data_IF_757361111010
#
_entry.id   IF_757361111010
#
_cell.length_a   1.000
_cell.length_b   1.000
_cell.length_c   1.000
_cell.angle_alpha   90.00
_cell.angle_beta   90.00
_cell.angle_gamma   90.00
#
_symmetry.space_group_name_H-M   'P 1'
#
loop_
_entity.id
_entity.type
_entity.pdbx_description
1 polymer ?
#
# COMPACT_ATOMS: atom_id res chain seq x y z
N UNK A 1 -6.12 -22.20 -11.83
CA UNK A 1 -7.07 -22.38 -10.52
C UNK A 1 -5.89 -22.86 -9.43
N UNK A 2 -5.98 -21.84 -8.39
CA UNK A 2 -5.40 -22.20 -7.07
C UNK A 2 -5.94 -23.64 -6.07
N UNK A 3 -4.71 -24.72 -5.96
CA UNK A 3 -5.53 -26.00 -5.26
C UNK A 3 -4.93 -25.94 -3.92
N UNK A 4 -5.59 -25.08 -2.44
CA UNK A 4 -5.26 -25.81 -1.38
C UNK A 4 -5.95 -27.23 -0.89
N UNK A 5 -5.54 -27.74 -0.53
CA UNK A 5 -5.44 -29.14 0.27
C UNK A 5 -6.86 -29.90 -0.30
N UNK A 6 -6.78 -29.91 -2.20
CA UNK A 6 -7.58 -30.88 -3.12
C UNK A 6 -8.79 -30.31 -3.46
N UNK A 7 -9.33 -28.98 -2.63
CA UNK A 7 -10.40 -28.73 -2.90
C UNK A 7 -9.90 -27.01 -3.99
N UNK A 8 -11.21 -26.86 -5.49
CA UNK A 8 -11.27 -25.77 -5.85
C UNK A 8 -11.92 -24.86 -5.28
N UNK A 9 -11.18 -23.75 -4.57
CA UNK A 9 -11.76 -22.58 -4.30
C UNK A 9 -12.63 -21.76 -5.10
N UNK A 10 -13.94 -21.52 -5.13
CA UNK A 10 -14.73 -20.68 -5.74
C UNK A 10 -14.68 -19.30 -5.41
N UNK A 11 -14.36 -18.27 -6.61
CA UNK A 11 -14.38 -17.07 -6.12
C UNK A 11 -15.37 -16.04 -7.13
N UNK A 12 -16.44 -17.07 -7.48
CA UNK A 12 -17.11 -16.62 -7.98
C UNK A 12 -18.10 -15.40 -7.07
N UNK A 13 -18.16 -15.25 -5.97
CA UNK A 13 -18.80 -14.08 -5.07
C UNK A 13 -17.99 -12.99 -5.48
N UNK A 14 -16.58 -13.06 -4.88
CA UNK A 14 -15.36 -11.46 -4.78
C UNK A 14 -15.85 -11.39 -6.35
N UNK A 15 -15.47 -12.64 -7.44
CA UNK A 15 -15.42 -11.78 -9.10
C UNK A 15 -16.48 -11.25 -9.38
N UNK A 16 -18.29 -11.19 -8.48
CA UNK A 16 -19.18 -11.22 -9.16
C UNK A 16 -19.23 -9.54 -8.67
N UNK A 17 -18.77 -9.02 -6.92
CA UNK A 17 -18.63 -8.17 -6.21
C UNK A 17 -17.73 -6.96 -6.72
N UNK A 18 -16.17 -7.41 -7.55
CA UNK A 18 -15.64 -6.72 -8.41
C UNK A 18 -15.74 -6.37 -9.50
N UNK A 19 -16.61 -7.16 -10.41
CA UNK A 19 -17.13 -6.71 -11.72
C UNK A 19 -18.73 -5.34 -11.45
N UNK A 20 -18.73 -6.00 -10.10
CA UNK A 20 -20.21 -4.71 -9.88
C UNK A 20 -19.08 -3.17 -9.90
N UNK A 21 -18.34 -3.82 -9.06
CA UNK A 21 -17.43 -2.32 -8.56
C UNK A 21 -17.30 -1.53 -9.60
N UNK A 22 -16.34 -1.93 -10.32
CA UNK A 22 -15.86 -1.68 -11.77
C UNK A 22 -16.78 -1.37 -12.59
N UNK A 23 -17.80 -1.91 -12.70
CA UNK A 23 -18.72 -1.48 -13.72
C UNK A 23 -19.19 0.00 -13.28
N UNK A 24 -19.11 0.26 -12.27
CA UNK A 24 -19.47 1.63 -11.40
C UNK A 24 -18.27 2.67 -11.10
N UNK A 25 -17.31 2.00 -11.76
CA UNK A 25 -15.57 3.04 -11.61
C UNK A 25 -15.26 3.50 -13.09
N UNK A 26 -14.50 4.48 -12.95
CA UNK A 26 -13.62 5.01 -14.02
C UNK A 26 -12.26 5.39 -13.36
N UNK A 27 -10.86 5.47 -13.77
CA UNK A 27 -10.04 5.61 -13.24
C UNK A 27 -9.59 6.73 -12.61
N UNK A 28 -10.55 7.76 -12.78
CA UNK A 28 -10.54 9.26 -12.37
C UNK A 28 -11.71 9.32 -11.18
N UNK A 29 -13.01 8.44 -10.90
CA UNK A 29 -13.54 8.59 -10.27
C UNK A 29 -14.06 6.90 -9.82
N UNK A 30 -13.05 6.45 -8.91
CA UNK A 30 -13.29 4.78 -8.49
C UNK A 30 -14.76 5.09 -7.46
N UNK A 31 -15.51 4.14 -7.66
CA UNK A 31 -16.83 4.15 -6.79
C UNK A 31 -16.13 3.72 -5.23
N UNK A 32 -14.88 3.11 -4.36
CA UNK A 32 -14.48 2.84 -3.57
C UNK A 32 -13.77 4.34 -2.78
N UNK A 33 -13.86 5.63 -3.49
CA UNK A 33 -14.05 6.58 -3.10
C UNK A 33 -15.50 7.68 -3.15
N UNK A 34 -16.08 6.60 -2.74
CA UNK A 34 -17.30 7.45 -2.84
C UNK A 34 -17.87 9.02 -2.32
N UNK A 35 -17.28 8.89 -0.98
CA UNK A 35 -17.42 10.44 -0.36
C UNK A 35 -16.81 11.49 -1.15
N UNK A 36 -15.78 11.18 -1.40
CA UNK A 36 -14.92 12.24 -2.09
C UNK A 36 -15.81 12.42 -3.44
N UNK A 37 -16.19 11.63 -4.28
CA UNK A 37 -17.09 11.43 -4.98
C UNK A 37 -18.37 12.45 -5.07
N UNK A 38 -19.06 12.00 -3.64
CA UNK A 38 -20.63 12.96 -3.52
C UNK A 38 -19.96 14.48 -3.08
N UNK A 39 -18.67 14.52 -2.55
CA UNK A 39 -18.32 15.85 -2.18
C UNK A 39 -17.77 16.90 -3.44
N UNK A 40 -18.05 16.33 -4.41
CA UNK A 40 -17.56 16.99 -5.76
C UNK A 40 -16.26 17.01 -5.70
N UNK A 41 -14.49 16.41 -4.83
CA UNK A 41 -13.73 16.25 -4.67
C UNK A 41 -12.99 15.43 -5.81
N UNK A 42 -11.83 15.62 -5.88
CA UNK A 42 -11.03 14.75 -7.01
C UNK A 42 -10.26 13.85 -6.26
N UNK A 43 -10.40 12.63 -6.49
CA UNK A 43 -10.02 11.66 -5.96
C UNK A 43 -8.24 11.41 -5.98
N UNK A 44 -7.64 11.86 -4.89
CA UNK A 44 -6.01 11.34 -4.83
C UNK A 44 -5.22 10.34 -4.47
N UNK A 45 -3.98 10.28 -4.53
CA UNK A 45 -3.24 8.92 -3.90
C UNK A 45 -3.65 8.52 -2.88
N UNK A 46 -4.01 7.55 -2.13
CA UNK A 46 -3.97 7.07 -1.04
C UNK A 46 -4.00 5.59 -0.42
N UNK A 47 -4.40 4.77 0.48
CA UNK A 47 -4.19 3.66 0.78
C UNK A 47 -4.75 2.64 0.22
N UNK A 48 -6.45 3.34 0.39
CA UNK A 48 -7.51 2.59 -0.16
C UNK A 48 -7.78 2.03 -1.51
N UNK A 49 -6.81 3.28 -2.67
CA UNK A 49 -6.88 2.59 -3.81
C UNK A 49 -5.55 1.32 -4.32
N UNK A 50 -4.95 1.44 -3.00
CA UNK A 50 -3.48 0.59 -2.90
C UNK A 50 -4.27 -0.65 -2.84
N UNK A 51 -5.08 -0.95 -1.67
CA UNK A 51 -5.82 -2.23 -1.50
C UNK A 51 -6.52 -2.36 -2.78
N UNK A 52 -7.67 -1.56 -2.98
CA UNK A 52 -8.31 -2.10 -4.32
C UNK A 52 -7.32 -2.40 -5.85
N UNK A 53 -6.32 -1.88 -5.99
CA UNK A 53 -5.71 -2.72 -7.03
C UNK A 53 -4.58 -3.59 -7.00
N UNK A 54 -4.57 -3.66 -5.87
CA UNK A 54 -3.76 -4.93 -5.28
C UNK A 54 -4.80 -6.17 -5.50
N UNK A 55 -5.69 -5.83 -4.99
CA UNK A 55 -6.86 -6.83 -4.92
C UNK A 55 -7.30 -7.43 -6.60
N UNK A 56 -7.49 -6.48 -7.17
CA UNK A 56 -7.71 -6.28 -8.83
C UNK A 56 -6.61 -7.23 -9.36
N UNK A 57 -5.09 -6.69 -9.09
CA UNK A 57 -3.96 -7.65 -9.34
C UNK A 57 -3.96 -9.10 -9.18
N UNK A 58 -4.43 -9.05 -8.10
CA UNK A 58 -4.53 -10.75 -7.25
C UNK A 58 -5.80 -11.56 -7.71
N UNK A 59 -6.56 -10.75 -8.23
CA UNK A 59 -7.79 -11.25 -9.11
C UNK A 59 -7.04 -11.70 -10.30
N UNK A 60 -7.09 -10.92 -10.78
CA UNK A 60 -5.77 -11.36 -12.20
C UNK A 60 -4.80 -12.57 -12.47
N UNK A 61 -4.31 -12.31 -11.46
CA UNK A 61 -3.72 -13.67 -11.25
C UNK A 61 -4.05 -14.68 -11.26
N UNK A 62 -5.20 -15.07 -10.13
CA UNK A 62 -6.63 -16.27 -10.36
C UNK A 62 -6.86 -16.30 -11.13
N UNK A 63 -7.56 -15.45 -12.10
CA UNK A 63 -8.92 -15.74 -12.81
C UNK A 63 -8.25 -15.42 -14.41
N UNK A 64 -7.36 -14.92 -14.50
CA UNK A 64 -6.65 -14.59 -15.96
C UNK A 64 -7.68 -13.55 -16.54
N UNK A 65 -8.78 -12.81 -15.88
CA UNK A 65 -9.76 -11.88 -16.50
C UNK A 65 -8.67 -10.57 -16.58
N UNK A 66 -8.87 -10.27 -18.18
CA UNK A 66 -8.42 -9.17 -18.48
C UNK A 66 -8.35 -7.62 -17.98
N UNK A 67 -9.74 -7.51 -17.37
CA UNK A 67 -10.33 -6.25 -17.30
C UNK A 67 -10.19 -5.91 -16.37
N UNK A 68 -9.28 -7.00 -14.91
CA UNK A 68 -8.75 -6.27 -13.87
C UNK A 68 -7.57 -5.87 -14.00
N UNK A 69 -6.47 -6.53 -14.65
CA UNK A 69 -5.10 -6.15 -15.30
C UNK A 69 -5.78 -4.55 -15.59
N UNK A 70 -6.48 -4.47 -17.09
CA UNK A 70 -6.65 -3.37 -17.66
C UNK A 70 -7.31 -1.86 -16.91
N UNK A 71 -8.04 -2.09 -15.99
CA UNK A 71 -8.44 -1.29 -14.99
C UNK A 71 -7.43 -0.64 -13.93
N UNK A 72 -6.76 -1.98 -13.05
CA UNK A 72 -5.50 -1.68 -12.47
C UNK A 72 -4.26 -1.08 -13.19
N UNK A 73 -4.12 -1.33 -14.37
CA UNK A 73 -3.00 -0.46 -14.74
C UNK A 73 -3.52 0.92 -15.44
N UNK A 74 -4.87 1.14 -16.10
CA UNK A 74 -5.42 2.30 -16.46
C UNK A 74 -5.49 3.53 -15.28
N UNK A 75 -5.81 3.24 -14.07
CA UNK A 75 -6.06 3.94 -13.24
C UNK A 75 -4.66 4.18 -12.48
N UNK A 76 -3.62 3.70 -12.33
CA UNK A 76 -2.70 3.86 -11.82
C UNK A 76 -2.19 4.84 -13.37
N UNK A 77 -1.93 4.57 -14.46
CA UNK A 77 -1.72 5.18 -15.60
C UNK A 77 -2.36 6.60 -15.49
N UNK A 78 -3.63 6.63 -15.24
CA UNK A 78 -4.04 7.93 -15.02
C UNK A 78 -3.47 8.88 -14.27
N UNK A 79 -2.95 8.46 -12.88
CA UNK A 79 -2.38 9.13 -12.04
C UNK A 79 -0.26 9.21 -12.26
N UNK A 80 -0.02 8.36 -12.72
CA UNK A 80 1.48 8.82 -12.79
C UNK A 80 2.17 9.20 -14.19
N UNK A 81 2.25 10.13 -13.96
CA UNK A 81 3.30 11.37 -15.24
C UNK A 81 4.11 10.29 -15.99
N UNK A 82 4.61 10.66 -16.50
CA UNK A 82 6.26 10.58 -17.13
C UNK A 82 7.81 10.53 -16.72
N UNK A 83 6.72 11.62 -15.95
CA UNK A 83 8.49 12.20 -15.21
C UNK A 83 8.56 11.27 -13.55
N UNK A 84 7.38 10.28 -13.20
CA UNK A 84 7.33 9.86 -12.13
C UNK A 84 6.51 10.33 -11.18
N UNK A 85 6.22 11.48 -11.24
CA UNK A 85 5.22 11.97 -10.19
C UNK A 85 4.01 11.78 -10.28
N UNK A 86 2.89 11.73 -9.33
CA UNK A 86 1.75 10.87 -8.82
C UNK A 86 0.94 11.88 -8.46
N UNK A 87 -0.22 12.33 -9.27
CA UNK A 87 -1.35 13.09 -8.87
C UNK A 87 -1.81 12.81 -7.26
N UNK A 88 -1.85 13.73 -6.83
CA UNK A 88 -2.22 13.66 -5.05
C UNK A 88 -1.26 13.03 -4.23
N UNK A 89 0.20 12.55 -4.68
CA UNK A 89 0.97 12.17 -4.00
C UNK A 89 1.96 13.18 -3.61
N UNK A 90 2.51 13.91 -2.36
CA UNK A 90 3.37 14.52 -1.73
C UNK A 90 4.18 13.93 -1.10
N UNK A 91 5.71 13.90 -1.17
CA UNK A 91 6.81 13.13 -0.30
C UNK A 91 6.94 13.96 0.61
N UNK A 92 6.70 15.63 1.32
CA UNK A 92 6.98 15.83 2.22
C UNK A 92 5.96 15.98 3.09
N UNK A 93 5.12 15.61 2.50
CA UNK A 93 3.38 14.75 3.63
C UNK A 93 3.82 14.08 4.69
N UNK A 94 4.99 12.83 4.26
CA UNK A 94 5.87 12.05 5.55
C UNK A 94 4.88 11.34 5.77
N UNK A 95 3.50 10.63 4.98
CA UNK A 95 2.23 10.02 5.29
C UNK A 95 3.06 8.46 4.89
N UNK A 96 3.05 6.97 6.06
CA UNK A 96 3.34 6.08 5.32
C UNK A 96 2.12 5.17 5.03
N UNK A 97 0.91 5.59 5.27
CA UNK A 97 -0.42 5.42 4.18
C UNK A 97 -0.42 5.38 2.64
N UNK A 98 0.44 6.56 2.59
CA UNK A 98 0.44 7.18 0.86
C UNK A 98 1.24 6.02 0.33
N UNK A 99 2.09 5.40 0.85
CA UNK A 99 3.10 4.57 0.43
C UNK A 99 2.71 3.16 0.06
N UNK A 100 1.52 3.03 0.53
CA UNK A 100 0.65 1.39 0.46
C UNK A 100 0.04 1.15 -0.84
N UNK A 101 -0.23 2.53 -1.68
CA UNK A 101 -0.22 2.57 -2.95
C UNK A 101 0.42 2.15 -4.52
N UNK A 102 1.92 2.16 -3.78
CA UNK A 102 3.03 1.59 -4.36
C UNK A 102 3.48 0.79 -4.73
N UNK A 103 3.31 -0.63 -3.83
CA UNK A 103 3.08 -1.87 -3.99
C UNK A 103 2.46 -2.53 -5.24
N UNK A 104 1.48 -1.40 -5.88
CA UNK A 104 0.86 -1.78 -7.00
C UNK A 104 1.82 -1.49 -8.32
N UNK A 105 2.42 -0.59 -7.93
CA UNK A 105 3.66 -0.24 -9.06
C UNK A 105 4.53 -1.18 -9.59
N UNK A 106 5.21 -2.13 -8.86
CA UNK A 106 6.21 -3.33 -9.54
C UNK A 106 5.34 -4.34 -10.10
N UNK A 107 4.42 -4.87 -10.08
CA UNK A 107 3.83 -5.81 -10.56
C UNK A 107 3.33 -5.06 -12.05
N UNK A 108 2.84 -3.88 -12.32
CA UNK A 108 2.73 -2.97 -13.09
C UNK A 108 3.75 -2.95 -13.61
N UNK A 109 4.80 -2.56 -13.41
CA UNK A 109 6.54 -2.26 -14.23
C UNK A 109 6.49 -3.50 -14.69
N UNK A 110 6.87 -4.74 -13.90
CA UNK A 110 7.22 -5.93 -14.61
C UNK A 110 6.28 -6.57 -15.74
N UNK A 111 4.94 -6.02 -15.82
CA UNK A 111 3.68 -6.97 -16.84
C UNK A 111 3.50 -5.36 -18.07
N UNK A 112 4.15 -4.25 -17.79
CA UNK A 112 3.70 -3.53 -19.16
C UNK A 112 5.28 -2.64 -19.35
N UNK A 113 6.10 -2.79 -18.56
CA UNK A 113 7.28 -2.38 -19.11
C UNK A 113 7.40 -0.83 -18.93
N UNK A 114 6.55 0.42 -18.06
CA UNK A 114 6.09 1.64 -18.33
C UNK A 114 7.69 2.14 -17.54
N UNK A 115 8.50 2.62 -17.70
CA UNK A 115 9.16 3.44 -17.28
C UNK A 115 8.91 4.83 -16.20
N UNK A 116 7.56 5.27 -16.41
CA UNK A 116 7.09 6.10 -15.48
C UNK A 116 7.24 5.57 -14.39
N UNK A 117 6.74 4.11 -14.25
CA UNK A 117 6.35 3.17 -12.62
C UNK A 117 7.41 3.26 -12.23
N UNK A 118 8.70 2.85 -12.82
CA UNK A 118 9.53 2.81 -12.48
C UNK A 118 10.03 4.07 -11.56
N UNK A 119 10.16 5.32 -12.22
CA UNK A 119 10.37 6.79 -11.50
C UNK A 119 9.62 7.03 -10.76
N UNK A 120 8.25 6.50 -10.42
CA UNK A 120 7.52 6.73 -9.52
C UNK A 120 7.70 5.82 -8.33
N UNK A 121 8.11 4.81 -8.19
CA UNK A 121 8.80 3.43 -7.85
C UNK A 121 10.24 4.52 -6.36
N UNK A 122 10.99 4.99 -7.52
CA UNK A 122 11.63 5.70 -6.93
C UNK A 122 11.13 7.02 -5.89
N UNK A 123 10.54 7.74 -6.63
CA UNK A 123 9.85 9.26 -5.76
C UNK A 123 9.45 8.12 -4.32
N UNK A 124 8.53 7.29 -4.15
CA UNK A 124 7.72 6.65 -3.22
C UNK A 124 9.13 6.13 -2.18
N UNK A 125 10.16 5.37 -2.67
CA UNK A 125 11.12 5.40 -1.95
C UNK A 125 11.96 6.34 -1.38
N UNK A 126 11.70 7.66 -2.13
CA UNK A 126 12.26 8.87 -1.54
C UNK A 126 11.27 8.91 -0.09
N UNK A 127 10.54 8.77 0.45
CA UNK A 127 9.83 9.46 1.19
C UNK A 127 10.54 8.68 1.98
N UNK A 128 10.22 7.25 1.84
CA UNK A 128 10.81 6.48 2.94
C UNK A 128 12.13 6.45 3.47
N UNK A 129 13.13 7.18 2.89
CA UNK A 129 14.40 7.82 3.40
C UNK A 129 14.73 9.07 4.53
N UNK A 130 12.94 9.65 3.99
CA UNK A 130 13.27 11.03 4.70
C UNK A 130 12.16 10.89 6.32
N UNK A 131 11.32 9.31 6.25
CA UNK A 131 10.11 9.54 7.67
C UNK A 131 11.53 9.75 8.86
N UNK A 132 10.26 10.61 9.82
CA UNK A 132 10.81 10.79 11.05
C UNK A 132 10.73 9.43 11.52
N UNK A 133 11.97 9.19 12.49
CA UNK A 133 12.01 8.18 13.38
C UNK A 133 11.83 7.89 14.93
N UNK A 134 11.29 7.44 15.92
CA UNK A 134 11.22 7.36 17.33
C UNK A 134 12.52 7.44 17.55
N UNK A 135 13.14 7.32 18.76
CA UNK A 135 14.20 7.07 19.40
C UNK A 135 14.94 5.92 19.37
N UNK A 136 13.79 4.71 18.79
CA UNK A 136 13.84 3.17 19.26
C UNK A 136 14.37 2.96 17.70
N UNK A 137 14.11 3.71 16.59
CA UNK A 137 14.27 3.60 15.41
C UNK A 137 12.58 3.14 14.30
N UNK A 138 11.96 3.40 15.14
CA UNK A 138 10.70 3.24 13.72
C UNK A 138 10.04 4.44 13.74
N UNK A 139 9.57 4.40 12.64
CA UNK A 139 8.71 5.08 11.49
C UNK A 139 7.80 5.77 11.81
N UNK A 140 7.36 6.86 12.52
CA UNK A 140 5.90 7.79 12.66
C UNK A 140 5.30 7.13 11.86
N UNK A 141 3.82 7.09 11.74
CA UNK A 141 2.92 6.62 11.02
C UNK A 141 3.00 8.14 9.97
N UNK A 142 2.92 9.24 10.50
CA UNK A 142 2.98 10.50 9.80
C UNK A 142 3.49 11.73 10.54
N UNK A 143 3.95 12.28 9.93
CA UNK A 143 4.73 13.49 10.26
C UNK A 143 3.59 14.30 11.36
N UNK A 144 2.42 14.22 10.55
CA UNK A 144 1.65 15.07 12.15
C UNK A 144 1.06 14.87 13.10
N UNK A 145 1.57 13.34 13.39
CA UNK A 145 1.40 12.16 14.83
C UNK A 145 2.78 12.26 14.94
N UNK A 146 3.47 12.85 15.66
CA UNK A 146 5.08 12.80 15.78
C UNK A 146 4.99 11.82 17.06
N UNK A 147 5.97 11.36 16.99
CA UNK A 147 6.43 9.70 18.16
C UNK A 147 5.24 8.58 17.70
N UNK A 148 4.06 8.47 16.98
CA UNK A 148 3.21 7.56 16.92
C UNK A 148 3.51 6.83 15.99
N UNK A 149 3.26 5.33 16.00
CA UNK A 149 4.05 4.16 15.48
C UNK A 149 2.67 3.65 15.39
N UNK A 150 1.84 2.90 14.14
CA UNK A 150 0.80 2.33 14.39
C UNK A 150 0.98 0.51 13.37
N UNK A 151 0.09 -0.58 14.02
CA UNK A 151 -0.02 -1.15 13.63
C UNK A 151 0.16 -1.31 11.77
N UNK A 152 -0.93 -1.15 11.73
CA UNK A 152 -1.03 -1.12 10.14
C UNK A 152 -0.19 -0.49 9.00
N UNK A 153 0.78 0.57 9.81
CA UNK A 153 1.58 1.23 9.31
C UNK A 153 3.22 -0.49 8.81
N UNK A 154 2.88 -1.36 9.43
CA UNK A 154 3.72 -2.04 9.14
C UNK A 154 3.26 -2.65 7.66
N UNK A 155 1.59 -2.77 7.35
CA UNK A 155 1.20 -3.72 6.06
C UNK A 155 1.17 -2.44 5.02
N UNK A 156 1.17 -0.66 5.64
CA UNK A 156 1.10 0.44 4.10
C UNK A 156 2.77 0.17 3.39
N UNK A 157 3.63 0.37 4.78
CA UNK A 157 4.85 0.62 3.88
C UNK A 157 5.56 -0.61 3.75
N UNK A 158 6.32 -1.58 4.91
CA UNK A 158 6.84 -3.05 4.77
C UNK A 158 7.00 -3.40 3.65
N UNK A 159 5.92 -4.08 2.65
CA UNK A 159 5.95 -5.06 1.82
C UNK A 159 6.50 -4.14 0.36
N UNK A 160 6.33 -2.58 0.39
CA UNK A 160 7.13 -1.84 -0.61
C UNK A 160 8.93 -1.83 -0.11
N UNK A 161 9.00 -1.35 0.94
CA UNK A 161 10.18 -0.96 1.39
C UNK A 161 10.87 -2.59 0.83
N UNK A 162 10.46 -3.53 1.55
CA UNK A 162 11.49 -4.71 1.21
C UNK A 162 11.31 -5.16 0.00
N UNK A 163 10.41 -5.00 -1.45
CA UNK A 163 10.24 -5.14 -2.56
C UNK A 163 11.21 -4.15 -2.80
N UNK A 164 11.35 -2.86 -3.18
CA UNK A 164 12.74 -1.97 -3.29
C UNK A 164 14.09 -2.24 -3.33
N UNK A 165 14.27 -3.06 -1.79
CA UNK A 165 14.95 -3.42 -1.45
C UNK A 165 15.88 -4.10 -1.57
N UNK A 166 15.22 -5.60 -2.29
CA UNK A 166 15.12 -6.99 -2.89
C UNK A 166 15.27 -6.53 -4.32
N UNK A 167 14.42 -5.42 -4.88
CA UNK A 167 14.97 -5.43 -6.54
C UNK A 167 15.78 -4.44 -7.21
N UNK A 168 16.27 -3.21 -6.30
CA UNK A 168 17.08 -2.01 -6.53
C UNK A 168 17.58 -1.65 -5.40
N UNK A 169 18.03 -2.19 -4.45
CA UNK A 169 19.30 -1.74 -3.45
C UNK A 169 19.91 -2.62 -2.92
N UNK A 170 20.36 -3.77 -3.53
CA UNK A 170 20.56 -5.41 -2.93
C UNK A 170 20.72 -5.56 -1.17
N UNK A 171 19.36 -5.25 -0.72
CA UNK A 171 19.18 -5.63 0.34
C UNK A 171 19.42 -4.96 1.45
N UNK A 172 19.98 -3.98 1.27
CA UNK A 172 20.93 -2.89 2.47
C UNK A 172 20.41 -2.77 3.56
N UNK A 173 19.22 -2.88 3.44
CA UNK A 173 17.75 -1.96 4.36
C UNK A 173 17.02 -2.93 5.54
N UNK A 174 17.09 -4.62 5.06
CA UNK A 174 16.80 -5.57 5.47
C UNK A 174 16.90 -5.71 6.73
N UNK A 175 17.50 -4.84 7.92
CA UNK A 175 17.97 -5.08 9.01
C UNK A 175 16.70 -3.82 9.74
N UNK A 176 16.67 -2.92 8.72
CA UNK A 176 15.67 -1.98 9.30
C UNK A 176 14.15 -2.09 9.25
N UNK A 177 14.02 -2.78 8.26
CA UNK A 177 12.89 -3.46 7.93
C UNK A 177 12.26 -4.44 9.08
N UNK A 178 13.49 -5.06 9.57
CA UNK A 178 13.23 -6.05 10.83
C UNK A 178 13.02 -5.43 12.03
N UNK A 179 13.60 -4.25 12.02
CA UNK A 179 13.85 -3.28 13.17
C UNK A 179 12.47 -2.58 13.63
N UNK A 180 11.45 -2.08 12.72
CA UNK A 180 10.15 -1.80 12.34
C UNK A 180 8.87 -3.25 13.01
N UNK A 181 9.60 -4.21 12.51
CA UNK A 181 8.40 -5.50 13.10
C UNK A 181 8.86 -5.82 14.55
N UNK A 182 10.40 -5.77 14.80
CA UNK A 182 10.60 -6.00 16.40
C UNK A 182 10.18 -4.88 17.09
N UNK A 183 10.34 -3.96 16.80
CA UNK A 183 9.47 -2.88 17.41
C UNK A 183 8.20 -2.83 17.87
N UNK A 184 7.61 -3.34 16.80
CA UNK A 184 6.08 -3.25 17.27
C UNK A 184 6.22 -4.42 17.48
N UNK A 185 6.84 -5.62 17.45
CA UNK A 185 5.77 -6.87 18.00
C UNK A 185 6.80 -6.49 20.25
N UNK A 186 7.77 -5.61 20.29
CA UNK A 186 8.00 -5.78 21.42
C UNK A 186 6.58 -4.46 22.45
N UNK A 187 6.25 -3.58 21.66
CA UNK A 187 5.66 -2.68 22.49
C UNK A 187 3.94 -2.36 21.96
N UNK A 188 3.85 -3.40 21.07
CA UNK A 188 2.32 -3.54 21.09
C UNK A 188 1.65 -4.61 21.12
N UNK A 189 2.60 -5.59 21.53
CA UNK A 189 1.82 -7.09 22.18
C UNK A 189 1.10 -6.88 23.35
N UNK A 190 0.38 -7.42 23.64
CA UNK A 190 -0.63 -7.13 25.05
C UNK A 190 0.09 -8.70 25.84
N UNK A 191 0.58 -8.54 26.47
CA UNK A 191 1.27 -9.83 27.05
C UNK A 191 0.27 -11.04 28.19
N UNK A 192 -0.92 -10.47 28.10
CA UNK A 192 -2.08 -11.34 29.12
C UNK A 192 -3.10 -11.88 27.93
N UNK A 193 -3.17 -11.14 26.48
CA UNK A 193 -3.89 -11.58 25.77
C UNK A 193 -3.53 -12.57 24.61
N UNK A 194 -2.30 -11.93 24.40
CA UNK A 194 -1.16 -12.34 22.82
C UNK A 194 -1.85 -10.83 21.95
N UNK A 195 -3.17 -10.36 22.24
CA UNK A 195 -3.27 -9.71 20.63
C UNK A 195 -2.14 -8.10 20.96
N UNK A 196 -2.36 -8.10 19.66
CA UNK A 196 -1.72 -6.38 19.22
C UNK A 196 -2.49 -5.05 19.50
N UNK A 197 -1.87 -4.68 20.36
CA UNK A 197 -2.92 -2.91 20.45
C UNK A 197 -2.35 -1.83 18.51
N UNK A 198 -3.44 -1.33 18.40
CA UNK A 198 -3.04 -0.33 17.01
C UNK A 198 -2.40 0.43 17.10
N UNK A 199 -1.90 1.39 18.20
CA UNK A 199 -1.04 2.07 18.50
C UNK A 199 -0.10 2.04 19.03
N UNK A 200 0.94 2.85 19.25
CA UNK A 200 1.44 3.39 20.85
C UNK A 200 2.69 4.85 20.31
N UNK A 201 2.31 5.66 21.45
CA UNK A 201 3.69 6.72 21.32
C UNK A 201 4.91 6.65 22.07
N UNK A 202 5.45 7.67 22.14
CA UNK A 202 6.88 7.84 22.96
C UNK A 202 6.73 7.17 24.43
N UNK A 203 5.36 7.85 24.68
CA UNK A 203 4.95 7.92 26.57
C UNK A 203 4.49 6.29 26.32
N UNK A 204 4.39 5.39 25.58
CA UNK A 204 4.36 3.97 25.29
C UNK A 204 3.29 3.48 25.91
N UNK A 205 1.92 4.62 25.99
CA UNK A 205 0.53 4.57 25.99
C UNK A 205 0.13 4.08 24.77
N UNK A 206 -1.12 2.77 25.52
CA UNK A 206 -1.76 2.43 23.99
C UNK A 206 -2.92 2.85 23.82
N UNK A 207 -3.20 3.82 22.69
CA UNK A 207 -4.10 4.13 22.10
C UNK A 207 -5.39 3.47 22.01
N UNK A 208 -5.47 2.22 21.09
CA UNK A 208 -6.85 1.42 21.19
C UNK A 208 -6.61 0.07 20.54
#
# INVERSE_FOLDING_TARGET
MAKLGGQTMDYSVIDRYIEELLTKSTPDKPIWNIEKIMQGLKSTWNYIDGCMIKALLEMYSITRKQEYFDFADAFIDYRVHDDGTIDGYDVSELNIDNVNAGKTLFELYDLTGKEKYRKAIDLIYSQIKLMPRTAEGSFWHKNIYPNQVWLDGLYMCQPFYMEYETRFNDKKNYDDIFLQFKNVIKNMKDPVTGLYKHAYDNSREMFW
#
